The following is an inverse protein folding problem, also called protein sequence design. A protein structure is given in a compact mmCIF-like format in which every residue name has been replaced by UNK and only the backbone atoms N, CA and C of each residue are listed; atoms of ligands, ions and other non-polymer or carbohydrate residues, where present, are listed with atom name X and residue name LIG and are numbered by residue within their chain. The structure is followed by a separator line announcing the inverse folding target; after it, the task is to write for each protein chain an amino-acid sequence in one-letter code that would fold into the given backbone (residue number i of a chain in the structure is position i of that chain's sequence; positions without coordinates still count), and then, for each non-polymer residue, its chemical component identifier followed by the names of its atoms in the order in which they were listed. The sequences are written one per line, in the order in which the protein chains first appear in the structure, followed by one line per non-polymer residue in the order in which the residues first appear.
data_IF_739200565491
#
_entry.id   IF_739200565491
#
_cell.length_a   1.000
_cell.length_b   1.000
_cell.length_c   1.000
_cell.angle_alpha   90.00
_cell.angle_beta   90.00
_cell.angle_gamma   90.00
#
_symmetry.space_group_name_H-M   'P 1'
#
loop_
_entity.id
_entity.type
_entity.pdbx_description
1 polymer ?
#
# COMPACT_ATOMS: atom_id res chain seq x y z
N UNK A 1 -17.84 -24.88 -19.31
CA UNK A 1 -18.36 -25.09 -18.49
C UNK A 1 -17.89 -24.23 -16.93
N UNK A 2 -18.42 -23.01 -16.72
CA UNK A 2 -18.05 -21.94 -15.82
C UNK A 2 -18.64 -22.17 -14.75
N UNK A 3 -17.63 -22.87 -13.66
CA UNK A 3 -17.83 -23.10 -12.24
C UNK A 3 -17.53 -21.92 -11.40
N UNK A 4 -18.20 -20.92 -11.34
CA UNK A 4 -18.17 -19.50 -10.13
C UNK A 4 -17.33 -20.34 -9.02
N UNK A 5 -15.99 -19.93 -8.79
CA UNK A 5 -15.59 -20.12 -7.28
C UNK A 5 -16.82 -18.70 -6.32
N UNK A 6 -17.73 -19.69 -5.52
CA UNK A 6 -18.45 -18.57 -4.50
C UNK A 6 -17.03 -18.17 -3.41
N UNK A 7 -17.33 -16.54 -2.92
CA UNK A 7 -16.80 -16.11 -2.12
C UNK A 7 -16.42 -16.62 -1.08
N UNK A 8 -15.12 -17.17 -0.49
CA UNK A 8 -14.98 -17.71 0.91
C UNK A 8 -15.33 -16.72 2.39
N UNK A 9 -16.68 -16.40 2.33
CA UNK A 9 -16.52 -15.78 3.64
C UNK A 9 -15.31 -16.12 4.58
N UNK A 10 -14.68 -14.97 4.91
CA UNK A 10 -14.15 -14.99 6.20
C UNK A 10 -15.05 -14.91 7.45
N UNK A 11 -15.10 -15.93 7.91
CA UNK A 11 -15.78 -15.64 9.17
C UNK A 11 -14.66 -15.12 10.35
N UNK A 12 -15.49 -13.77 11.03
CA UNK A 12 -15.01 -13.09 12.26
C UNK A 12 -14.90 -14.09 13.16
N UNK A 13 -13.50 -13.55 13.66
CA UNK A 13 -13.70 -14.23 15.56
C UNK A 13 -14.75 -13.34 16.30
N UNK A 14 -15.89 -14.18 16.76
CA UNK A 14 -17.11 -13.80 17.71
C UNK A 14 -16.08 -12.77 19.09
N UNK A 15 -15.32 -12.20 19.16
CA UNK A 15 -15.33 -11.03 19.91
C UNK A 15 -16.54 -11.21 20.73
N UNK A 16 -16.70 -12.08 22.09
CA UNK A 16 -18.27 -12.08 23.03
C UNK A 16 -18.37 -10.20 23.63
N UNK A 17 -18.53 -9.59 23.03
CA UNK A 17 -19.10 -8.80 23.69
C UNK A 17 -20.16 -9.03 24.33
N UNK A 18 -20.50 -8.75 25.70
CA UNK A 18 -21.73 -8.82 26.44
C UNK A 18 -22.74 -7.88 25.71
N UNK A 19 -23.99 -8.04 25.43
CA UNK A 19 -24.97 -7.33 24.26
C UNK A 19 -25.46 -6.55 25.18
N UNK A 20 -24.74 -5.47 25.30
CA UNK A 20 -26.06 -4.01 26.36
C UNK A 20 -26.46 -3.91 24.81
N UNK A 21 -27.58 -3.46 25.47
CA UNK A 21 -29.09 -2.70 23.70
C UNK A 21 -27.69 -1.93 23.16
N UNK A 22 -27.28 -1.83 21.91
CA UNK A 22 -26.96 -1.18 21.06
C UNK A 22 -28.41 -0.02 21.19
N UNK A 23 -28.02 1.48 21.89
CA UNK A 23 -28.99 2.21 21.08
C UNK A 23 -28.34 2.85 20.05
N UNK A 24 -29.13 3.38 19.12
CA UNK A 24 -28.97 3.42 17.53
C UNK A 24 -27.39 4.48 18.24
N UNK A 25 -26.56 3.85 17.37
CA UNK A 25 -25.53 4.70 17.81
C UNK A 25 -25.33 6.12 16.64
N UNK A 26 -26.04 7.17 17.74
CA UNK A 26 -26.05 8.34 16.88
C UNK A 26 -24.82 9.10 16.00
N UNK A 27 -24.66 9.79 14.89
CA UNK A 27 -23.37 10.30 14.49
C UNK A 27 -22.83 11.59 15.29
N UNK A 28 -21.84 10.91 15.59
CA UNK A 28 -21.16 12.23 16.94
C UNK A 28 -20.05 13.13 16.04
N UNK A 29 -19.72 14.30 16.75
CA UNK A 29 -18.59 14.90 16.25
C UNK A 29 -17.36 14.05 15.89
N UNK A 30 -16.44 14.14 14.88
CA UNK A 30 -15.17 13.22 14.74
C UNK A 30 -14.71 14.76 15.20
N UNK A 31 -13.38 13.98 16.39
CA UNK A 31 -12.11 14.59 16.88
C UNK A 31 -11.36 15.43 15.29
N UNK A 32 -10.68 16.39 15.87
CA UNK A 32 -9.77 16.96 15.09
C UNK A 32 -8.65 16.06 14.88
N UNK A 33 -7.52 16.65 14.35
CA UNK A 33 -6.43 16.12 13.88
C UNK A 33 -6.07 15.26 15.00
N UNK A 34 -5.37 14.00 14.91
CA UNK A 34 -5.06 13.07 16.44
C UNK A 34 -3.33 13.98 16.31
N UNK A 35 -2.67 14.09 15.23
CA UNK A 35 -1.46 13.85 15.12
C UNK A 35 -1.09 15.69 15.05
N UNK A 36 0.26 16.73 14.63
CA UNK A 36 -0.04 17.66 15.16
C UNK A 36 1.04 18.32 13.36
N UNK A 37 1.08 17.00 12.09
CA UNK A 37 1.67 17.24 11.19
C UNK A 37 0.33 18.00 9.86
N UNK A 38 -0.56 18.16 10.18
CA UNK A 38 -1.23 18.82 9.67
C UNK A 38 -1.17 20.21 8.74
N UNK A 39 -1.03 20.63 7.48
CA UNK A 39 -0.65 21.78 6.71
C UNK A 39 0.79 21.48 6.62
N UNK A 40 1.88 20.96 6.34
CA UNK A 40 2.90 20.66 6.60
C UNK A 40 3.31 21.81 5.16
N UNK A 41 4.30 22.85 4.94
CA UNK A 41 4.59 23.45 4.53
C UNK A 41 5.36 22.64 2.84
N UNK A 42 5.45 23.00 1.97
CA UNK A 42 6.26 22.01 0.67
C UNK A 42 7.51 21.55 1.02
N UNK A 43 8.43 22.20 1.50
CA UNK A 43 9.13 21.97 1.76
C UNK A 43 9.91 20.51 2.58
N UNK A 44 9.09 20.02 3.64
CA UNK A 44 9.11 19.05 4.29
C UNK A 44 9.01 17.92 3.65
N UNK A 45 8.49 17.85 2.60
CA UNK A 45 8.19 16.91 1.91
C UNK A 45 9.63 16.47 0.26
N UNK A 46 10.61 17.52 0.97
CA UNK A 46 11.87 17.24 -0.01
C UNK A 46 12.90 16.41 0.50
N UNK A 47 12.51 15.96 2.03
CA UNK A 47 13.34 14.46 2.16
C UNK A 47 12.42 13.05 2.35
N UNK A 48 10.94 13.13 2.12
CA UNK A 48 10.19 12.31 2.02
C UNK A 48 10.87 11.38 0.68
N UNK A 49 10.71 10.06 1.19
CA UNK A 49 11.16 8.91 0.03
C UNK A 49 9.70 8.98 -0.39
N UNK A 50 10.40 9.31 -2.32
CA UNK A 50 9.18 9.49 -3.13
C UNK A 50 9.65 8.11 -4.04
N UNK A 51 9.05 7.08 -4.25
CA UNK A 51 10.01 6.27 -5.45
C UNK A 51 8.59 6.27 -7.12
N UNK A 52 9.64 6.53 -8.16
CA UNK A 52 9.07 6.31 -9.58
C UNK A 52 8.37 5.29 -9.64
N UNK A 53 7.06 5.69 -10.41
CA UNK A 53 6.02 4.21 -10.94
C UNK A 53 6.82 3.34 -11.72
N UNK A 54 8.07 3.44 -12.19
CA UNK A 54 8.91 2.37 -13.38
C UNK A 54 9.83 1.64 -12.19
N UNK A 55 9.56 2.24 -10.65
CA UNK A 55 10.70 1.52 -9.60
C UNK A 55 10.53 0.33 -9.15
N UNK A 56 11.53 -0.79 -8.75
CA UNK A 56 10.84 -1.96 -8.41
C UNK A 56 11.13 -1.82 -7.16
N UNK A 57 10.10 -1.53 -6.40
CA UNK A 57 9.81 -1.48 -4.97
C UNK A 57 9.41 -2.55 -4.02
N UNK A 58 9.84 -2.74 -3.20
CA UNK A 58 9.01 -4.05 -2.00
C UNK A 58 8.49 -3.33 -0.61
N UNK A 59 7.52 -3.58 -0.67
CA UNK A 59 6.46 -3.27 1.17
C UNK A 59 6.27 -4.47 1.62
N UNK A 60 6.18 -4.26 3.23
CA UNK A 60 6.06 -5.09 3.82
C UNK A 60 4.44 -4.90 5.06
N UNK A 61 3.60 -5.24 5.40
CA UNK A 61 2.54 -5.28 6.02
C UNK A 61 3.28 -5.56 7.32
N UNK A 62 3.02 -4.25 8.80
CA UNK A 62 3.73 -4.45 9.84
C UNK A 62 2.49 -4.80 10.63
N UNK A 63 2.37 -5.73 11.28
CA UNK A 63 1.55 -5.80 12.79
C UNK A 63 2.76 -5.61 13.94
N UNK A 64 2.06 -4.56 14.68
CA UNK A 64 2.99 -4.08 15.87
C UNK A 64 2.25 -4.06 16.80
N UNK A 65 1.09 -4.61 16.74
CA UNK A 65 0.13 -3.92 17.78
C UNK A 65 1.09 -5.02 19.10
N UNK A 66 1.70 -5.76 19.53
CA UNK A 66 1.74 -6.74 20.46
C UNK A 66 2.48 -5.99 21.43
N UNK A 67 2.07 -6.28 22.92
CA UNK A 67 2.85 -5.47 23.97
C UNK A 67 2.79 -6.87 25.35
N UNK A 68 4.35 -7.30 25.35
CA UNK A 68 4.60 -8.22 26.39
C UNK A 68 4.01 -8.06 27.65
N UNK A 69 4.11 -6.70 28.90
CA UNK A 69 3.61 -5.97 29.75
C UNK A 69 2.53 -5.95 29.98
N UNK A 70 1.33 -6.07 28.85
CA UNK A 70 -0.48 -6.36 29.45
C UNK A 70 -0.53 -7.68 28.35
N UNK A 71 0.62 -8.46 27.71
CA UNK A 71 0.05 -9.51 26.99
C UNK A 71 -0.95 -9.07 25.96
N UNK A 72 -1.17 -8.05 25.40
CA UNK A 72 -1.91 -7.87 24.28
C UNK A 72 -1.55 -8.36 23.06
N UNK A 73 -2.13 -9.18 22.47
CA UNK A 73 -2.20 -10.28 21.45
C UNK A 73 -0.91 -10.70 21.49
N UNK A 74 -0.40 -11.21 22.97
CA UNK A 74 0.96 -12.49 23.39
C UNK A 74 -0.26 -13.62 24.08
N UNK A 75 -1.31 -13.18 24.45
CA UNK A 75 -2.07 -14.25 25.42
C UNK A 75 -3.72 -14.03 24.58
N UNK A 76 -4.64 -15.07 24.36
CA UNK A 76 -5.54 -14.78 24.11
C UNK A 76 -6.79 -14.79 25.50
N UNK A 77 -8.14 -14.17 25.21
CA UNK A 77 -8.47 -13.75 25.99
C UNK A 77 -9.36 -14.98 26.73
N UNK A 78 -8.88 -16.32 26.32
CA UNK A 78 -9.32 -17.32 27.30
C UNK A 78 -7.73 -17.93 28.35
N UNK A 79 -6.99 -16.89 27.97
CA UNK A 79 -5.49 -17.20 28.60
C UNK A 79 -4.44 -18.17 27.90
N UNK A 80 -5.00 -18.70 26.53
CA UNK A 80 -4.31 -19.35 25.89
C UNK A 80 -3.44 -18.90 25.20
N UNK A 81 -2.75 -19.56 24.73
CA UNK A 81 -1.05 -18.53 23.69
C UNK A 81 -1.32 -18.01 22.34
N UNK A 82 -1.50 -16.99 22.37
CA UNK A 82 -2.35 -16.27 20.92
C UNK A 82 -1.11 -16.99 19.66
N UNK A 83 -0.37 -17.00 20.35
CA UNK A 83 1.25 -17.11 19.33
C UNK A 83 1.46 -18.20 18.67
N UNK A 84 1.77 -18.56 17.18
CA UNK A 84 1.73 -20.43 16.85
C UNK A 84 3.47 -20.02 16.67
N UNK A 85 4.18 -19.19 17.18
CA UNK A 85 6.02 -19.12 16.56
C UNK A 85 5.77 -17.52 17.59
N UNK A 86 7.10 -17.88 18.50
CA UNK A 86 7.20 -16.49 19.10
C UNK A 86 8.82 -15.83 18.73
N UNK A 87 8.87 -14.74 19.21
CA UNK A 87 10.25 -14.16 18.84
C UNK A 87 10.85 -14.68 20.05
N UNK A 88 12.34 -14.08 19.02
CA UNK A 88 13.54 -15.28 20.70
C UNK A 88 13.65 -15.00 21.50
N UNK A 89 13.10 -13.54 22.12
CA UNK A 89 13.15 -13.05 23.39
C UNK A 89 11.19 -12.24 23.24
N UNK A 90 10.89 -12.13 23.96
CA UNK A 90 9.37 -11.44 24.45
C UNK A 90 9.59 -9.96 25.52
N UNK A 91 10.54 -9.91 25.95
CA UNK A 91 11.16 -8.64 26.49
C UNK A 91 11.33 -7.46 25.69
N UNK A 92 10.73 -6.75 25.94
CA UNK A 92 10.33 -5.43 25.09
C UNK A 92 9.95 -5.85 23.42
N UNK A 93 8.96 -6.73 23.55
CA UNK A 93 8.36 -7.01 22.45
C UNK A 93 6.78 -6.33 22.35
N UNK A 94 6.96 -5.34 22.19
CA UNK A 94 6.18 -4.10 22.69
C UNK A 94 6.01 -2.90 21.48
N UNK A 95 4.67 -2.66 20.95
CA UNK A 95 4.62 -1.48 20.18
C UNK A 95 4.81 -0.53 20.50
N UNK A 96 5.09 -0.33 22.08
CA UNK A 96 5.39 0.73 22.62
C UNK A 96 7.48 1.15 22.79
N UNK A 97 7.87 -0.08 22.37
CA UNK A 97 9.29 -0.31 22.85
C UNK A 97 10.07 0.77 21.01
N UNK A 98 10.47 1.89 20.57
CA UNK A 98 11.37 2.28 19.67
C UNK A 98 12.41 1.39 19.72
N UNK A 99 13.30 1.00 20.70
CA UNK A 99 14.15 -0.06 20.22
C UNK A 99 13.92 -1.34 19.39
N UNK A 100 12.50 -1.78 20.31
CA UNK A 100 11.95 -3.22 19.14
C UNK A 100 11.46 -2.39 17.08
N UNK A 101 11.18 -1.04 17.48
CA UNK A 101 10.92 -1.01 16.19
C UNK A 101 11.96 -0.85 14.94
N UNK A 102 13.27 -0.03 16.08
CA UNK A 102 14.33 -0.06 15.57
C UNK A 102 14.83 -1.43 15.03
N UNK A 103 15.06 -2.60 16.02
CA UNK A 103 14.87 -4.03 15.49
C UNK A 103 14.08 -4.48 14.47
N UNK A 104 13.02 -3.77 14.46
CA UNK A 104 12.10 -4.74 13.33
C UNK A 104 12.53 -3.86 12.26
N UNK A 105 12.95 -2.69 11.95
CA UNK A 105 13.52 -1.88 10.88
C UNK A 105 14.73 -2.06 9.91
N UNK A 106 15.75 -3.08 10.72
CA UNK A 106 16.94 -3.74 10.83
C UNK A 106 16.68 -4.65 10.22
N UNK A 107 15.69 -5.22 10.53
CA UNK A 107 15.34 -6.96 9.92
C UNK A 107 15.09 -6.57 8.49
N UNK A 108 14.00 -5.13 8.48
CA UNK A 108 13.45 -4.83 7.58
C UNK A 108 14.68 -4.57 6.18
N UNK A 109 15.54 -3.66 6.88
CA UNK A 109 16.21 -3.18 5.71
C UNK A 109 17.60 -4.50 4.98
N UNK A 110 17.86 -5.34 5.95
CA UNK A 110 18.42 -6.46 6.18
C UNK A 110 17.90 -7.80 4.72
N UNK A 111 16.16 -7.39 4.92
CA UNK A 111 15.79 -8.02 3.70
C UNK A 111 15.31 -7.56 2.41
N UNK A 112 16.25 -6.24 2.25
CA UNK A 112 15.81 -4.97 1.38
C UNK A 112 13.89 -4.91 0.66
N UNK A 113 13.36 -4.29 2.21
CA UNK A 113 12.45 -3.78 2.19
C UNK A 113 12.53 -2.23 2.12
N UNK A 114 11.76 -1.35 1.04
CA UNK A 114 11.95 0.20 0.90
C UNK A 114 10.84 0.37 1.64
N UNK A 115 9.46 -0.11 1.94
CA UNK A 115 8.91 0.49 2.55
C UNK A 115 8.12 -0.27 3.50
N UNK A 116 7.31 -0.06 5.10
CA UNK A 116 6.83 -0.28 6.09
C UNK A 116 5.66 0.12 6.30
N UNK A 117 4.45 -0.83 6.22
CA UNK A 117 2.70 -0.55 5.86
C UNK A 117 1.83 -0.78 7.75
N UNK A 118 2.15 -0.40 8.56
CA UNK A 118 1.60 -0.08 9.62
C UNK A 118 0.34 -0.71 9.18
N UNK A 119 -0.09 -1.50 10.07
CA UNK A 119 -1.58 -2.27 9.56
C UNK A 119 -2.51 -1.41 10.87
N UNK A 120 -2.78 0.02 10.28
CA UNK A 120 -3.52 0.55 11.67
C UNK A 120 -4.85 0.99 11.59
N UNK A 121 -5.61 0.61 12.87
CA UNK A 121 -6.72 0.27 13.41
C UNK A 121 -7.23 1.75 14.15
N UNK A 122 -6.27 3.00 13.51
CA UNK A 122 -6.70 4.38 14.72
C UNK A 122 -8.22 5.04 14.13
N UNK A 123 -8.91 4.51 14.29
CA UNK A 123 -10.41 5.10 14.03
C UNK A 123 -10.37 6.15 14.57
N UNK A 124 -11.50 7.37 14.01
CA UNK A 124 -11.79 8.69 14.99
C UNK A 124 -12.38 8.26 16.59
N UNK A 125 -13.11 7.28 17.03
CA UNK A 125 -13.44 6.96 18.00
C UNK A 125 -12.64 6.30 18.91
N UNK A 126 -10.88 5.92 18.43
CA UNK A 126 -9.86 5.70 19.00
C UNK A 126 -8.72 6.27 19.69
N UNK A 127 -9.37 7.92 19.15
CA UNK A 127 -7.89 8.78 20.15
C UNK A 127 -8.36 8.80 21.63
N UNK A 128 -9.32 8.23 22.38
CA UNK A 128 -9.17 8.43 23.45
C UNK A 128 -8.03 7.23 24.26
N UNK A 129 -7.15 7.59 25.32
CA UNK A 129 -6.29 6.04 26.22
C UNK A 129 -7.03 5.06 26.49
N UNK A 130 -7.59 5.17 26.50
CA UNK A 130 -8.98 3.81 26.70
C UNK A 130 -9.75 3.44 26.43
N UNK A 131 -9.54 4.21 24.22
CA UNK A 131 -10.24 2.99 23.52
C UNK A 131 -9.46 1.30 22.84
N UNK A 132 -10.20 0.62 22.68
CA UNK A 132 -10.03 -0.31 22.25
C UNK A 132 -8.95 -0.93 21.36
N UNK A 133 -8.74 0.26 20.72
CA UNK A 133 -7.44 0.15 19.23
C UNK A 133 -6.90 1.41 19.70
N UNK A 134 -6.64 1.83 20.63
CA UNK A 134 -5.69 3.16 20.95
C UNK A 134 -4.24 2.75 20.94
N UNK A 135 -3.88 1.61 21.30
CA UNK A 135 -2.47 1.26 20.83
C UNK A 135 -2.14 1.30 19.32
N UNK A 136 -3.12 1.15 18.18
CA UNK A 136 -2.96 2.17 16.98
C UNK A 136 -1.83 3.24 17.16
N UNK A 137 -2.59 4.30 17.94
CA UNK A 137 -2.24 5.51 17.54
C UNK A 137 -0.73 5.62 18.76
N UNK A 138 -0.69 4.85 19.82
CA UNK A 138 0.28 5.18 20.48
C UNK A 138 1.66 4.11 19.97
N UNK A 139 1.18 3.56 19.32
CA UNK A 139 2.75 2.86 18.26
C UNK A 139 3.60 3.54 17.45
N UNK A 140 2.93 4.39 17.00
CA UNK A 140 3.10 5.69 16.16
C UNK A 140 4.24 6.69 16.15
N UNK A 141 4.33 6.61 17.57
CA UNK A 141 5.74 7.22 17.89
C UNK A 141 7.23 7.50 18.39
N UNK A 142 6.74 5.76 19.00
CA UNK A 142 8.09 4.86 18.80
C UNK A 142 8.10 4.32 17.71
N UNK A 143 7.13 4.23 16.92
CA UNK A 143 7.76 3.45 15.36
C UNK A 143 8.36 5.04 14.65
N UNK A 144 8.30 6.18 14.64
CA UNK A 144 8.65 7.36 13.79
C UNK A 144 10.21 7.65 14.98
N UNK A 145 10.31 7.51 16.17
CA UNK A 145 11.52 7.98 16.48
C UNK A 145 12.84 6.37 16.39
N UNK A 146 12.07 5.07 16.17
CA UNK A 146 13.14 4.57 15.50
C UNK A 146 13.44 4.47 14.02
N UNK A 147 12.68 4.95 12.76
CA UNK A 147 13.09 5.52 11.92
C UNK A 147 14.07 6.30 12.06
N UNK A 148 13.91 7.55 13.09
CA UNK A 148 14.76 8.73 13.13
C UNK A 148 16.53 8.28 13.64
N UNK A 149 16.11 7.65 14.57
CA UNK A 149 17.40 7.05 15.05
C UNK A 149 18.63 6.54 13.97
N UNK A 150 18.17 6.01 12.85
CA UNK A 150 18.38 4.89 11.64
C UNK A 150 18.79 6.07 10.92
N UNK A 151 17.98 7.04 10.62
CA UNK A 151 18.50 8.14 9.95
C UNK A 151 19.75 9.11 10.09
N UNK A 152 19.31 9.19 11.51
CA UNK A 152 20.35 10.00 12.17
C UNK A 152 21.85 9.15 12.50
N UNK A 153 21.80 7.45 12.32
CA UNK A 153 23.20 6.79 11.91
C UNK A 153 23.55 6.78 10.39
N UNK A 154 22.72 7.15 9.38
CA UNK A 154 23.17 7.75 8.22
C UNK A 154 22.19 5.88 7.46
N UNK A 155 21.59 5.60 8.15
CA UNK A 155 21.22 4.35 7.04
C UNK A 155 19.94 5.06 6.43
N UNK A 156 19.43 3.69 5.70
CA UNK A 156 18.51 3.72 4.80
C UNK A 156 16.95 3.06 5.38
N UNK A 157 16.50 3.57 6.04
CA UNK A 157 15.40 2.77 7.14
C UNK A 157 13.72 2.57 5.91
N UNK A 158 13.16 1.45 5.61
CA UNK A 158 12.13 1.49 5.28
C UNK A 158 11.31 2.64 5.33
N UNK A 159 10.81 3.53 4.50
CA UNK A 159 9.90 4.90 4.94
C UNK A 159 8.48 4.17 4.95
N UNK A 160 7.52 4.88 5.57
CA UNK A 160 6.13 4.68 5.94
C UNK A 160 5.12 4.91 5.15
N UNK A 161 4.49 3.89 4.88
CA UNK A 161 3.19 4.26 4.22
C UNK A 161 1.93 3.56 5.37
N UNK A 162 0.49 3.71 5.07
CA UNK A 162 -0.43 3.22 5.57
C UNK A 162 -1.35 1.82 5.12
N UNK A 163 -1.14 0.73 5.62
CA UNK A 163 -2.43 0.34 5.71
C UNK A 163 -3.41 0.70 6.02
N UNK A 164 -4.71 0.80 6.09
CA UNK A 164 -5.76 1.25 6.92
C UNK A 164 -6.76 -0.39 6.77
N UNK A 165 -6.63 -0.89 7.93
CA UNK A 165 -7.24 -1.84 8.44
C UNK A 165 -8.90 -1.28 8.73
N UNK A 166 -9.75 -1.08 7.24
CA UNK A 166 -11.00 -0.99 7.84
C UNK A 166 -12.06 -1.58 8.24
N UNK A 167 -11.45 -3.40 9.07
CA UNK A 167 -12.31 -3.66 10.03
C UNK A 167 -13.01 -2.82 11.18
N UNK A 168 -12.21 -1.64 11.42
CA UNK A 168 -13.07 -0.42 12.31
C UNK A 168 -14.25 -0.08 11.13
N UNK A 169 -14.32 0.25 10.38
CA UNK A 169 -15.16 0.30 9.76
C UNK A 169 -17.00 -0.31 10.25
N UNK A 170 -16.55 -1.56 11.21
CA UNK A 170 -17.67 -2.34 11.89
C UNK A 170 -17.49 -2.27 13.08
N UNK A 171 -15.90 -2.48 13.75
CA UNK A 171 -15.60 -3.05 15.21
C UNK A 171 -14.85 -1.40 15.68
N UNK A 172 -15.25 -0.59 16.04
CA UNK A 172 -14.67 0.32 17.02
C UNK A 172 -15.34 0.50 18.11
N UNK A 173 -15.02 1.49 18.86
CA UNK A 173 -15.11 2.08 20.20
C UNK A 173 -16.34 2.73 20.73
N UNK A 174 -16.87 3.28 19.61
CA UNK A 174 -17.90 3.81 20.02
C UNK A 174 -19.63 3.02 18.67
N UNK A 175 -19.24 1.84 18.76
CA UNK A 175 -20.16 0.43 18.34
C UNK A 175 -20.58 1.23 16.84
N UNK A 176 -20.14 2.00 16.06
CA UNK A 176 -21.26 2.61 14.86
C UNK A 176 -20.53 1.37 13.37
N UNK A 177 -21.27 1.57 12.92
CA UNK A 177 -21.10 0.39 11.51
C UNK A 177 -21.48 1.67 10.35
N UNK A 178 -20.26 1.69 10.21
CA UNK A 178 -19.96 3.29 9.30
C UNK A 178 -20.28 2.70 8.03
N UNK A 179 -21.08 3.86 7.14
CA UNK A 179 -21.75 4.02 6.20
C UNK A 179 -20.92 5.24 5.19
N UNK A 180 -19.99 4.73 4.31
CA UNK A 180 -19.05 5.59 3.81
C UNK A 180 -19.56 6.26 2.09
N UNK A 181 -20.79 5.94 2.14
CA UNK A 181 -22.30 6.52 1.19
C UNK A 181 -22.42 8.15 1.68
N UNK A 182 -22.29 8.30 2.98
CA UNK A 182 -22.89 8.97 3.53
C UNK A 182 -21.72 10.13 3.73
N UNK A 183 -22.20 11.79 4.15
CA UNK A 183 -21.24 12.54 4.11
C UNK A 183 -20.15 12.03 5.95
N UNK A 184 -20.74 11.89 6.46
CA UNK A 184 -20.72 10.91 8.27
C UNK A 184 -19.46 10.06 7.60
N UNK A 185 -19.82 9.18 7.10
CA UNK A 185 -18.63 8.01 6.84
C UNK A 185 -17.50 8.38 5.83
N UNK A 186 -17.91 9.21 5.02
CA UNK A 186 -16.73 9.80 4.08
C UNK A 186 -15.88 10.24 4.83
N UNK A 187 -15.98 11.55 6.08
CA UNK A 187 -15.49 11.89 7.22
C UNK A 187 -14.51 10.92 8.13
N UNK A 188 -15.76 9.83 8.35
CA UNK A 188 -14.46 8.79 9.05
C UNK A 188 -13.40 8.14 8.71
N UNK A 189 -14.05 8.03 7.55
CA UNK A 189 -12.75 7.06 6.55
C UNK A 189 -11.89 8.02 6.69
N UNK A 190 -11.89 9.66 6.05
CA UNK A 190 -11.01 10.21 5.83
C UNK A 190 -10.49 11.28 7.01
N UNK A 191 -10.62 10.76 7.77
CA UNK A 191 -10.20 11.23 9.52
C UNK A 191 -9.53 10.23 9.68
N UNK A 192 -9.41 9.05 9.67
CA UNK A 192 -8.25 7.70 9.92
C UNK A 192 -7.22 8.12 9.12
N UNK A 193 -7.18 8.31 7.44
CA UNK A 193 -6.29 8.30 7.15
C UNK A 193 -5.24 9.70 7.04
N UNK A 194 -6.13 10.87 7.59
CA UNK A 194 -5.27 12.38 7.91
C UNK A 194 -4.79 11.72 9.30
N UNK A 195 -5.48 11.04 10.24
CA UNK A 195 -4.66 10.94 11.48
C UNK A 195 -3.78 10.49 11.80
N UNK A 196 -3.28 9.24 10.90
CA UNK A 196 -2.19 8.82 10.56
C UNK A 196 -1.27 9.73 10.10
N UNK A 197 -1.18 10.12 8.83
CA UNK A 197 -0.50 11.10 8.18
C UNK A 197 0.22 11.99 9.22
N UNK A 198 -0.82 12.57 9.88
CA UNK A 198 -0.88 14.16 10.74
C UNK A 198 0.29 13.68 11.86
N UNK A 199 0.45 12.06 12.23
CA UNK A 199 1.11 12.23 14.04
C UNK A 199 3.04 11.58 12.80
N UNK A 200 2.92 12.04 11.71
CA UNK A 200 4.02 11.31 11.17
C UNK A 200 4.96 12.36 10.02
N UNK A 201 6.17 12.93 10.39
CA UNK A 201 6.46 14.21 9.74
C UNK A 201 6.80 13.73 8.08
N UNK A 202 6.45 14.66 7.16
CA UNK A 202 6.71 14.18 6.02
C UNK A 202 8.01 13.86 5.21
N UNK A 203 9.29 13.84 6.41
CA UNK A 203 10.22 12.94 5.50
C UNK A 203 9.94 11.44 5.62
N UNK A 204 9.20 11.19 6.54
CA UNK A 204 9.17 9.29 7.05
C UNK A 204 8.30 8.78 5.67
N UNK A 205 7.83 9.64 5.19
CA UNK A 205 6.49 8.98 4.45
C UNK A 205 7.13 7.91 3.18
N UNK A 206 6.71 7.04 2.83
CA UNK A 206 6.15 6.49 1.33
C UNK A 206 5.70 6.95 0.60
N UNK A 207 5.93 7.11 -0.55
CA UNK A 207 5.32 7.79 -1.61
C UNK A 207 5.46 7.41 -3.05
N UNK A 208 4.95 7.57 -3.82
CA UNK A 208 4.74 6.96 -5.33
C UNK A 208 4.88 8.11 -6.45
N UNK A 209 5.75 8.49 -6.93
CA UNK A 209 5.08 10.11 -7.29
C UNK A 209 4.90 11.21 -7.51
N UNK A 210 5.63 11.32 -5.59
CA UNK A 210 4.58 12.62 -4.29
C UNK A 210 3.97 11.93 -4.08
N UNK A 211 3.33 10.65 -4.05
CA UNK A 211 1.36 10.32 -3.89
C UNK A 211 1.77 10.07 -2.68
N UNK A 212 1.02 10.06 -1.42
CA UNK A 212 1.40 9.01 -0.10
C UNK A 212 0.73 7.43 -0.59
N UNK A 213 1.39 6.72 0.12
CA UNK A 213 0.80 5.44 -0.04
C UNK A 213 0.24 5.01 0.57
N UNK A 214 -1.60 4.47 0.75
CA UNK A 214 -2.28 4.22 1.27
C UNK A 214 -3.27 2.95 0.83
N UNK A 215 -3.00 1.43 1.49
CA UNK A 215 -3.68 0.19 1.46
C UNK A 215 -4.70 0.07 1.67
N UNK A 216 -5.94 -0.46 1.31
CA UNK A 216 -6.95 -0.42 2.03
C UNK A 216 -7.39 -2.01 2.00
N UNK A 217 -7.39 -2.08 3.80
CA UNK A 217 -7.86 -3.80 3.68
C UNK A 217 -9.57 -3.92 2.94
N UNK A 218 -10.42 -5.00 3.98
CA UNK A 218 -11.36 -5.68 2.95
C UNK A 218 -12.64 -4.61 2.69
N UNK A 219 -13.63 -4.31 1.95
CA UNK A 219 -15.16 -3.83 2.06
C UNK A 219 -16.24 -4.03 2.57
N UNK A 220 -15.77 -5.58 3.10
CA UNK A 220 -16.72 -6.15 4.01
C UNK A 220 -17.38 -5.39 5.26
N UNK A 221 -16.74 -4.61 5.42
CA UNK A 221 -16.40 -3.83 7.10
C UNK A 221 -17.57 -2.96 6.83
N UNK A 222 -17.80 -2.20 5.65
CA UNK A 222 -18.11 -1.26 5.55
C UNK A 222 -19.76 -1.30 5.02
N UNK A 223 -20.57 -0.43 6.06
CA UNK A 223 -21.82 -0.72 5.59
C UNK A 223 -22.43 -0.46 4.68
N UNK A 224 -21.94 0.29 3.96
CA UNK A 224 -22.10 0.85 2.35
C UNK A 224 -20.83 1.45 1.78
N UNK A 225 -20.85 1.42 0.94
CA UNK A 225 -19.55 2.69 -0.33
C UNK A 225 -20.09 2.76 -1.25
N UNK A 226 -19.13 3.78 -2.19
CA UNK A 226 -19.46 4.06 -3.55
C UNK A 226 -18.19 4.75 -3.66
N UNK A 227 -17.78 5.15 -5.01
CA UNK A 227 -16.55 6.08 -5.83
C UNK A 227 -16.46 7.32 -4.69
N UNK A 228 -17.03 7.80 -4.00
CA UNK A 228 -17.43 8.86 -2.98
C UNK A 228 -16.83 9.11 -2.02
N UNK A 229 -15.82 7.77 -1.83
CA UNK A 229 -14.90 7.70 -0.42
C UNK A 229 -13.95 7.78 -1.28
N UNK A 230 -13.69 7.37 -2.02
CA UNK A 230 -12.07 7.04 -2.69
C UNK A 230 -11.98 8.96 -3.02
N UNK A 231 -12.93 9.15 -3.43
CA UNK A 231 -12.53 10.49 -4.48
C UNK A 231 -12.71 12.26 -3.16
N UNK A 232 -13.54 11.52 -2.17
CA UNK A 232 -13.32 12.59 -0.72
C UNK A 232 -12.18 12.36 0.00
N UNK A 233 -11.50 11.14 -0.05
CA UNK A 233 -10.17 11.20 0.79
C UNK A 233 -9.13 12.23 -0.14
N UNK A 234 -8.97 11.70 -1.39
CA UNK A 234 -7.96 12.16 -2.01
C UNK A 234 -8.18 13.63 -2.06
N UNK A 235 -9.48 14.34 -2.39
CA UNK A 235 -10.12 15.75 -2.40
C UNK A 235 -9.62 16.43 -0.77
N UNK A 236 -9.61 15.64 0.41
CA UNK A 236 -10.04 16.49 1.51
C UNK A 236 -8.05 16.30 2.02
N UNK A 237 -7.41 15.28 1.75
CA UNK A 237 -5.84 14.90 1.90
C UNK A 237 -5.39 16.07 1.20
N UNK A 238 -5.24 16.29 0.37
CA UNK A 238 -4.92 17.72 -1.21
C UNK A 238 -5.17 18.82 -0.24
N UNK A 239 -6.26 19.30 0.69
CA UNK A 239 -6.47 20.05 1.09
C UNK A 239 -5.84 20.61 2.73
N UNK A 240 -5.88 19.51 2.77
CA UNK A 240 -4.68 19.58 4.73
C UNK A 240 -3.35 18.84 4.30
N UNK A 241 -2.74 18.75 3.18
CA UNK A 241 -1.33 18.41 2.96
C UNK A 241 -0.68 19.04 1.70
N UNK A 242 -0.89 20.06 1.85
CA UNK A 242 0.14 20.99 0.65
C UNK A 242 -0.01 20.34 -0.83
N UNK A 243 -1.62 19.69 -0.76
CA UNK A 243 -1.76 19.89 -2.37
C UNK A 243 -1.14 18.12 -3.09
N UNK A 244 -0.81 17.09 -2.15
CA UNK A 244 -0.43 16.10 -1.92
C UNK A 244 -1.58 15.22 -2.40
N UNK A 245 -1.63 14.24 -3.26
CA UNK A 245 -2.69 13.27 -3.59
C UNK A 245 -2.59 12.11 -3.04
N UNK A 246 -2.88 11.26 -2.17
CA UNK A 246 -2.30 9.35 -2.08
C UNK A 246 -2.80 8.94 -3.11
N UNK A 247 -1.98 7.90 -3.23
CA UNK A 247 -1.24 6.46 -4.16
C UNK A 247 -2.42 5.63 -3.31
N UNK A 248 -3.78 5.62 -4.00
CA UNK A 248 -4.66 4.47 -2.79
C UNK A 248 -4.80 3.17 -4.17
N UNK A 249 -4.18 2.08 -3.11
CA UNK A 249 -4.45 0.50 -3.83
C UNK A 249 -5.46 0.04 -2.84
N UNK A 250 -6.88 0.37 -3.02
CA UNK A 250 -8.13 -1.03 -2.09
C UNK A 250 -7.51 -2.56 -2.01
N UNK A 251 -8.47 -3.13 -1.54
CA UNK A 251 -8.23 -4.85 -1.60
C UNK A 251 -9.37 -5.07 -2.96
N UNK A 252 -9.21 -6.09 -3.72
CA UNK A 252 -9.91 -6.45 -4.64
C UNK A 252 -11.73 -6.18 -4.11
N UNK A 253 -11.92 -6.82 -3.16
CA UNK A 253 -13.32 -6.23 -2.63
C UNK A 253 -13.90 -4.90 -2.98
N UNK A 254 -12.88 -3.73 -2.72
CA UNK A 254 -13.73 -2.59 -2.99
C UNK A 254 -13.75 -2.53 -4.73
N UNK A 255 -15.21 -2.32 -5.03
CA UNK A 255 -15.57 -1.78 -6.23
C UNK A 255 -16.03 -0.14 -6.77
N UNK A 256 -14.57 0.31 -6.96
CA UNK A 256 -14.44 1.29 -6.77
C UNK A 256 -13.28 2.21 -8.27
N UNK A 257 -13.03 2.92 -8.60
CA UNK A 257 -11.76 2.93 -9.32
C UNK A 257 -11.17 3.50 -8.19
N UNK A 258 -9.32 3.05 -8.41
CA UNK A 258 -8.31 3.46 -7.49
C UNK A 258 -6.80 3.53 -8.46
N UNK A 259 -6.10 4.00 -7.60
CA UNK A 259 -4.20 3.97 -8.55
C UNK A 259 -3.83 2.24 -8.70
N UNK A 260 -4.25 1.50 -8.05
CA UNK A 260 -4.02 0.09 -8.28
C UNK A 260 -5.19 -0.91 -7.19
N UNK A 261 -4.82 -2.13 -7.17
CA UNK A 261 -5.53 -3.03 -6.31
C UNK A 261 -4.56 -3.95 -5.75
N UNK A 262 -4.86 -4.56 -4.61
CA UNK A 262 -3.73 -5.24 -3.63
C UNK A 262 -5.36 -6.17 -3.48
N UNK A 263 -4.55 -7.61 -3.17
CA UNK A 263 -5.06 -8.74 -2.74
C UNK A 263 -4.46 -9.50 -1.48
N UNK A 264 -5.73 -9.53 -0.16
CA UNK A 264 -5.22 -9.89 0.80
C UNK A 264 -5.00 -11.55 0.79
N UNK A 265 -4.01 -12.19 1.87
CA UNK A 265 -4.15 -13.47 1.62
C UNK A 265 -2.95 -14.13 0.87
N UNK A 266 -1.56 -13.18 0.77
CA UNK A 266 -0.49 -13.66 0.07
C UNK A 266 0.33 -15.03 0.84
N UNK A 267 0.30 -15.20 1.96
CA UNK A 267 0.56 -15.70 2.62
C UNK A 267 -0.25 -17.69 2.46
N UNK A 268 -1.21 -17.34 2.02
CA UNK A 268 -1.86 -18.76 1.26
C UNK A 268 -1.12 -18.73 -0.56
N UNK A 269 -0.78 -18.10 -0.67
CA UNK A 269 0.09 -18.01 -2.26
C UNK A 269 -0.18 -16.70 -3.33
N UNK A 270 0.75 -16.57 -3.58
CA UNK A 270 0.74 -15.58 -4.79
C UNK A 270 -0.53 -14.87 -5.24
N UNK A 271 -1.08 -13.74 -5.27
CA UNK A 271 -1.87 -13.00 -5.36
C UNK A 271 -1.43 -11.49 -6.34
N UNK A 272 -1.85 -11.70 -7.62
CA UNK A 272 -1.51 -10.34 -8.24
C UNK A 272 -2.72 -9.43 -8.99
N UNK A 273 -3.16 -9.12 -8.44
CA UNK A 273 -4.43 -7.81 -8.94
C UNK A 273 -4.05 -6.36 -9.52
N UNK A 274 -2.76 -6.34 -9.24
CA UNK A 274 -2.46 -4.94 -9.65
C UNK A 274 -0.91 -5.15 -8.73
N UNK A 275 -0.94 -5.02 -7.74
CA UNK A 275 0.25 -5.22 -6.49
C UNK A 275 0.10 -6.77 -6.06
N UNK A 276 1.64 -7.15 -6.39
CA UNK A 276 1.64 -8.57 -6.14
C UNK A 276 1.85 -8.53 -4.49
N UNK A 277 1.19 -9.87 -3.82
CA UNK A 277 1.55 -9.88 -2.62
C UNK A 277 1.57 -11.52 -2.42
N UNK A 278 2.59 -11.93 -1.58
CA UNK A 278 2.74 -13.42 -1.72
C UNK A 278 3.80 -13.46 -0.05
N UNK A 279 3.39 -14.37 0.87
CA UNK A 279 4.08 -14.62 2.06
C UNK A 279 4.53 -15.88 2.12
N UNK A 280 5.11 -16.05 3.58
CA UNK A 280 6.04 -17.41 3.52
C UNK A 280 5.48 -18.47 4.32
N UNK A 281 4.10 -18.68 4.33
CA UNK A 281 3.19 -19.49 4.92
C UNK A 281 2.19 -18.52 5.51
N UNK A 282 1.72 -19.34 6.26
CA UNK A 282 0.39 -19.58 7.00
C UNK A 282 -0.05 -20.59 8.50
N UNK A 283 -0.01 -19.99 9.49
CA UNK A 283 -0.48 -20.60 10.69
C UNK A 283 -1.23 -19.84 11.96
N UNK A 284 -2.71 -19.84 11.83
CA UNK A 284 -3.64 -19.18 12.69
C UNK A 284 -3.99 -20.55 13.39
N UNK A 285 -3.32 -21.57 14.29
CA UNK A 285 -4.32 -22.89 14.82
C UNK A 285 -3.82 -22.22 16.36
N UNK A 286 -3.33 -21.34 16.51
CA UNK A 286 -3.49 -20.39 18.03
C UNK A 286 -4.78 -19.72 18.29
N UNK A 287 -5.46 -19.14 17.30
CA UNK A 287 -6.81 -18.66 17.13
C UNK A 287 -7.78 -19.02 17.90
N UNK A 288 -8.53 -18.86 18.99
CA UNK A 288 -9.80 -19.74 19.31
C UNK A 288 -11.10 -19.46 18.31
N UNK A 289 -11.71 -20.45 18.50
CA UNK A 289 -12.77 -20.44 18.27
C UNK A 289 -12.80 -20.63 16.21
N UNK A 290 -11.75 -20.97 15.89
CA UNK A 290 -11.76 -21.35 14.18
C UNK A 290 -11.19 -22.30 13.91
N UNK A 291 -11.50 -23.41 12.69
CA UNK A 291 -10.92 -24.59 11.91
C UNK A 291 -9.75 -23.83 11.82
N UNK A 292 -8.62 -24.87 11.84
CA UNK A 292 -6.78 -24.24 11.55
C UNK A 292 -6.77 -24.43 10.62
N UNK A 293 -6.51 -23.56 9.37
CA UNK A 293 -5.75 -23.18 8.90
C UNK A 293 -4.58 -23.16 8.46
N UNK A 294 -3.65 -24.04 7.38
CA UNK A 294 -2.02 -23.85 7.95
C UNK A 294 -1.73 -24.47 6.46
N UNK A 295 -1.16 -23.51 6.25
CA UNK A 295 0.10 -23.61 5.23
C UNK A 295 1.66 -23.49 5.23
N UNK A 296 1.87 -24.77 5.21
CA UNK A 296 3.43 -24.68 5.81
C UNK A 296 4.52 -24.17 4.87
N UNK A 297 5.45 -23.54 5.87
CA UNK A 297 6.62 -23.11 5.13
C UNK A 297 7.21 -23.96 4.61
N UNK A 298 8.00 -25.22 4.61
CA UNK A 298 8.66 -26.02 4.45
C UNK A 298 9.63 -25.47 4.04
N UNK A 299 10.37 -24.89 5.36
CA UNK A 299 11.73 -24.58 5.41
C UNK A 299 11.90 -23.22 4.66
N UNK A 300 10.89 -22.52 3.92
CA UNK A 300 11.17 -21.45 2.98
C UNK A 300 11.13 -21.81 1.73
N UNK A 301 10.82 -22.81 0.97
CA UNK A 301 10.50 -23.52 -0.07
C UNK A 301 9.01 -23.19 -0.95
N UNK A 302 8.21 -22.74 0.20
CA UNK A 302 6.88 -22.28 -0.23
C UNK A 302 6.77 -21.20 -0.81
N UNK A 303 8.21 -20.00 0.14
CA UNK A 303 8.16 -18.56 -0.45
C UNK A 303 8.79 -18.74 -1.22
N UNK A 304 9.99 -19.51 -1.88
CA UNK A 304 10.69 -19.56 -2.86
C UNK A 304 9.40 -19.78 -4.11
N UNK A 305 8.66 -20.91 -4.00
CA UNK A 305 8.26 -21.35 -4.97
C UNK A 305 7.07 -19.42 -5.56
N UNK A 306 6.37 -18.88 -4.52
CA UNK A 306 5.61 -17.81 -4.98
C UNK A 306 6.59 -16.56 -5.52
N UNK A 307 7.61 -16.39 -5.14
CA UNK A 307 8.94 -15.88 -6.05
C UNK A 307 9.14 -16.43 -6.90
N UNK A 308 9.43 -17.45 -7.26
CA UNK A 308 9.88 -17.71 -8.63
C UNK A 308 8.61 -17.98 -9.73
N UNK A 309 7.34 -17.90 -9.15
CA UNK A 309 6.10 -18.00 -9.77
C UNK A 309 6.30 -16.40 -10.39
N UNK A 310 6.46 -15.36 -10.00
CA UNK A 310 6.38 -14.20 -9.82
C UNK A 310 6.86 -13.75 -10.48
N UNK A 311 8.31 -13.91 -10.55
CA UNK A 311 9.55 -13.72 -11.84
C UNK A 311 9.52 -14.50 -12.85
N UNK A 312 8.78 -15.85 -12.99
CA UNK A 312 8.22 -16.03 -13.94
C UNK A 312 7.37 -16.07 -14.86
N UNK A 313 6.41 -15.36 -14.08
CA UNK A 313 5.31 -14.67 -14.86
C UNK A 313 5.73 -13.26 -15.46
N UNK A 314 6.38 -12.63 -14.91
CA UNK A 314 7.06 -10.91 -15.43
C UNK A 314 8.36 -11.18 -16.72
N UNK A 315 8.66 -12.69 -16.71
CA UNK A 315 9.57 -12.90 -17.63
C UNK A 315 8.79 -13.34 -18.86
N UNK A 316 8.22 -14.21 -18.65
CA UNK A 316 6.49 -14.63 -19.86
C UNK A 316 6.28 -13.55 -20.60
N UNK A 317 5.72 -12.10 -19.83
CA UNK A 317 5.23 -11.23 -20.36
C UNK A 317 6.24 -10.05 -20.78
N UNK A 318 7.99 -10.57 -20.66
CA UNK A 318 8.72 -9.41 -21.92
C UNK A 318 9.33 -10.34 -22.62
N UNK A 319 9.50 -11.82 -22.76
CA UNK A 319 10.05 -12.77 -23.56
C UNK A 319 8.84 -13.21 -24.39
N UNK A 320 7.39 -12.80 -24.25
CA UNK A 320 6.57 -13.39 -25.58
C UNK A 320 6.42 -12.56 -26.44
N UNK A 321 7.13 -12.79 -28.06
CA UNK A 321 7.05 -12.39 -28.84
C UNK A 321 5.74 -11.56 -29.03
N UNK A 322 5.29 -10.33 -29.38
CA UNK A 322 4.36 -9.43 -29.62
C UNK A 322 3.80 -10.04 -31.42
N UNK A 323 3.09 -10.84 -31.68
CA UNK A 323 2.69 -11.18 -32.92
C UNK A 323 2.05 -10.36 -34.01
N UNK A 324 2.52 -9.19 -33.94
CA UNK A 324 2.50 -7.85 -34.65
C UNK A 324 3.01 -7.86 -36.00
N UNK A 325 2.39 -8.06 -36.93
CA UNK A 325 2.69 -7.96 -38.12
C UNK A 325 2.90 -6.38 -38.97
N UNK A 326 3.71 -6.40 -40.00
CA UNK A 326 3.53 -4.86 -40.91
C UNK A 326 2.47 -4.16 -40.63
N UNK A 327 1.20 -4.89 -41.28
CA UNK A 327 -0.20 -4.12 -41.59
C UNK A 327 -0.95 -4.06 -40.25
N UNK A 328 -0.04 -4.67 -39.15
CA UNK A 328 -0.76 -3.84 -38.15
C UNK A 328 -0.30 -2.36 -37.56
N UNK A 329 1.21 -2.33 -37.67
CA UNK A 329 1.24 -1.13 -37.44
C UNK A 329 1.00 -0.04 -38.63
N UNK A 330 0.94 -0.42 -39.79
CA UNK A 330 0.18 0.46 -40.68
C UNK A 330 -1.32 0.64 -40.51
N UNK A 331 -2.32 -0.18 -39.34
CA UNK A 331 -3.59 0.66 -38.98
C UNK A 331 -3.02 1.24 -38.17
N UNK A 332 -2.09 2.01 -37.52
CA UNK A 332 -1.70 2.70 -36.45
C UNK A 332 -2.09 4.55 -37.37
N UNK A 333 -3.24 4.95 -37.57
CA UNK A 333 -3.58 6.14 -38.66
C UNK A 333 -3.24 7.47 -37.60
N UNK A 334 -2.98 7.39 -36.09
CA UNK A 334 -2.85 8.46 -35.66
C UNK A 334 -1.80 8.94 -35.68
N UNK A 335 -1.19 10.26 -35.52
CA UNK A 335 0.11 10.72 -35.51
C UNK A 335 0.82 9.87 -34.28
N UNK A 336 1.85 9.42 -34.47
CA UNK A 336 2.62 8.49 -33.62
C UNK A 336 4.13 9.14 -33.07
N UNK A 337 4.76 9.55 -31.68
CA UNK A 337 5.77 9.47 -31.54
C UNK A 337 6.75 8.75 -30.82
N UNK A 338 7.81 7.72 -31.63
CA UNK A 338 8.31 7.06 -30.80
C UNK A 338 9.68 7.88 -30.59
N UNK A 339 9.87 7.30 -28.94
CA UNK A 339 11.05 7.72 -28.08
C UNK A 339 12.00 6.46 -28.05
N UNK A 340 13.03 6.59 -28.20
CA UNK A 340 14.16 5.55 -27.44
C UNK A 340 15.21 6.39 -27.59
N UNK A 341 16.55 5.14 -26.80
CA UNK A 341 18.03 5.94 -25.99
C UNK A 341 18.73 5.54 -27.23
N UNK A 342 19.68 6.11 -27.23
CA UNK A 342 20.96 5.50 -28.57
C UNK A 342 22.15 4.54 -27.84
N UNK A 343 21.69 4.13 -26.55
CA UNK A 343 22.43 3.09 -25.33
C UNK A 343 21.32 2.06 -24.63
N UNK A 344 20.28 1.63 -25.19
CA UNK A 344 19.15 1.16 -24.55
C UNK A 344 19.87 -0.43 -24.92
N UNK A 345 20.18 -0.75 -23.71
CA UNK A 345 20.26 -2.12 -23.54
C UNK A 345 19.56 -3.55 -23.37
N UNK A 346 18.20 -2.76 -23.57
CA UNK A 346 16.85 -3.98 -23.68
C UNK A 346 16.36 -4.09 -25.26
N UNK A 347 16.21 -3.10 -25.50
CA UNK A 347 15.65 -3.31 -26.92
C UNK A 347 16.56 -2.55 -27.58
N UNK A 348 17.35 -3.21 -29.10
CA UNK A 348 17.75 -2.33 -30.36
C UNK A 348 17.26 -1.02 -30.64
N UNK A 349 17.95 -0.60 -31.02
CA UNK A 349 17.53 0.94 -31.73
C UNK A 349 17.33 0.63 -33.37
N UNK A 350 16.93 -0.38 -33.42
CA UNK A 350 16.81 -0.96 -35.41
C UNK A 350 15.32 -0.98 -34.80
N UNK A 351 14.84 -1.83 -33.89
CA UNK A 351 13.60 -1.85 -33.73
C UNK A 351 12.65 -0.82 -33.79
N UNK A 352 13.09 0.86 -33.10
CA UNK A 352 12.21 1.89 -33.35
C UNK A 352 12.24 2.57 -34.25
N UNK A 353 13.62 2.43 -35.56
CA UNK A 353 13.61 2.70 -36.45
C UNK A 353 12.67 1.80 -37.67
N UNK A 354 12.30 0.53 -37.58
CA UNK A 354 12.03 -0.45 -37.86
C UNK A 354 10.32 0.34 -37.69
N UNK A 355 9.97 0.20 -36.62
CA UNK A 355 8.60 0.90 -36.57
C UNK A 355 7.91 2.33 -37.01
N UNK A 356 9.17 2.82 -36.94
CA UNK A 356 8.93 4.45 -37.55
C UNK A 356 8.70 4.69 -38.83
N UNK A 357 9.54 3.63 -39.65
CA UNK A 357 9.02 3.33 -40.90
C UNK A 357 7.71 1.98 -41.31
N UNK A 358 7.50 2.00 -40.48
CA UNK A 358 5.83 0.45 -40.93
C UNK A 358 4.96 1.64 -40.43
N UNK A 359 4.86 2.73 -39.49
CA UNK A 359 3.43 3.29 -38.76
C UNK A 359 3.64 4.92 -40.20
N UNK A 360 2.74 4.94 -40.52
CA UNK A 360 2.54 6.19 -41.69
C UNK A 360 2.73 7.36 -41.31
N UNK A 361 2.56 7.35 -39.57
CA UNK A 361 2.66 9.16 -39.46
C UNK A 361 3.76 9.41 -38.39
N UNK A 362 4.75 8.53 -38.32
CA UNK A 362 5.02 8.56 -37.26
C UNK A 362 6.43 9.01 -37.07
N UNK A 363 6.98 9.82 -35.98
CA UNK A 363 8.39 10.40 -35.77
C UNK A 363 8.76 10.01 -34.97
N UNK A 364 10.28 9.66 -34.84
CA UNK A 364 11.59 9.27 -34.29
C UNK A 364 11.88 10.31 -33.46
N UNK A 365 12.23 10.35 -31.92
CA UNK A 365 12.90 10.89 -31.46
C UNK A 365 14.04 9.56 -31.35
N UNK A 366 15.58 10.05 -30.75
CA UNK A 366 17.00 9.22 -30.73
C UNK A 366 17.41 9.92 -29.60
N UNK A 367 17.34 9.72 -28.29
CA UNK A 367 17.96 10.34 -27.25
C UNK A 367 19.70 10.02 -27.24
N UNK A 368 20.43 11.10 -27.11
CA UNK A 368 21.96 10.51 -27.37
C UNK A 368 22.08 10.50 -25.57
N UNK A 369 23.28 9.49 -25.69
CA UNK A 369 23.61 9.01 -24.52
C UNK A 369 22.22 8.02 -23.35
N UNK A 370 21.34 7.78 -24.07
CA UNK A 370 20.08 7.43 -22.81
C UNK A 370 20.34 5.76 -23.38
N UNK A 371 19.91 5.22 -22.02
CA UNK A 371 19.36 3.68 -21.81
C UNK A 371 18.21 4.18 -21.93
N UNK A 372 17.25 2.91 -21.82
CA UNK A 372 15.92 2.71 -21.75
C UNK A 372 15.01 3.55 -20.38
N UNK A 373 15.52 4.01 -19.47
CA UNK A 373 14.96 4.64 -18.61
C UNK A 373 15.56 6.12 -18.23
N UNK A 374 16.50 6.38 -18.81
CA UNK A 374 17.04 7.33 -18.74
C UNK A 374 16.52 8.57 -20.02
N UNK A 375 15.92 7.62 -21.11
CA UNK A 375 14.84 8.95 -21.73
C UNK A 375 14.07 9.25 -21.35
N UNK A 376 13.34 8.57 -20.17
CA UNK A 376 12.27 9.59 -19.50
C UNK A 376 12.98 10.36 -18.28
N UNK A 377 13.85 10.42 -17.94
CA UNK A 377 14.76 10.87 -16.83
C UNK A 377 15.31 12.48 -17.96
N UNK A 378 15.57 12.01 -18.23
CA UNK A 378 16.20 14.09 -19.18
C UNK A 378 14.69 14.38 -19.25
N UNK A 379 13.95 15.15 -18.52
CA UNK A 379 12.40 15.62 -18.58
C UNK A 379 12.37 16.98 -19.38
N UNK A 380 13.79 17.48 -19.54
CA UNK A 380 13.67 18.64 -20.01
C UNK A 380 13.88 18.72 -21.82
N UNK A 381 14.98 17.42 -21.93
CA UNK A 381 14.32 17.38 -23.40
C UNK A 381 13.32 16.35 -24.12
N UNK A 382 12.87 15.58 -22.96
CA UNK A 382 11.63 14.88 -22.91
C UNK A 382 10.17 15.93 -23.71
N UNK A 383 10.25 16.60 -22.54
CA UNK A 383 9.34 17.54 -22.54
C UNK A 383 9.31 18.36 -23.60
N UNK A 384 10.50 18.82 -24.18
CA UNK A 384 10.62 20.05 -25.44
C UNK A 384 10.22 18.78 -26.74
N UNK A 385 10.72 17.76 -26.95
CA UNK A 385 9.98 17.12 -27.85
C UNK A 385 8.83 16.52 -27.99
N UNK A 386 8.26 16.11 -26.79
CA UNK A 386 6.66 16.04 -26.75
C UNK A 386 5.83 16.98 -27.27
N UNK A 387 5.83 17.76 -26.48
CA UNK A 387 5.77 19.08 -26.39
C UNK A 387 5.33 19.64 -28.50
N UNK A 388 6.31 19.69 -28.54
CA UNK A 388 6.64 20.02 -30.46
C UNK A 388 5.86 19.22 -31.06
N UNK A 389 5.73 18.09 -30.84
CA UNK A 389 5.00 17.21 -31.46
C UNK A 389 3.61 17.28 -31.29
N UNK A 390 2.72 17.37 -30.03
CA UNK A 390 2.07 17.68 -29.32
C UNK A 390 1.36 18.93 -30.04
N UNK A 391 1.54 19.85 -30.34
CA UNK A 391 1.71 21.22 -30.86
C UNK A 391 1.44 20.78 -32.59
N UNK A 392 2.29 20.25 -32.74
CA UNK A 392 2.26 20.08 -34.67
C UNK A 392 0.96 19.11 -34.90
N UNK A 393 0.38 18.64 -33.66
CA UNK A 393 -0.54 17.07 -34.29
C UNK A 393 -2.03 18.15 -33.43
N UNK A 394 -1.98 19.30 -32.54
CA UNK A 394 -3.55 19.20 -31.92
C UNK A 394 -4.30 20.27 -32.81
N UNK A 395 -4.17 20.22 -34.39
CA UNK A 395 -5.15 20.58 -35.11
C UNK A 395 -6.17 20.26 -35.36
#
# INVERSE_FOLDING_TARGET
MFNLVRPIVFGVAAVLAAAVARADASERPLPAAFGRHTDPPAEAFTAARSFGADERIVGTYYFYWYDDATKLHVVDHDGSDALTTHPPRLERFSYKSAAWHEQQLRDMMAAGIDFVLPVFWGAPSEHAPDAMFHWSYAGMAPLVEARQRLLDEGLDPPAIGLFYDTSTLEHNSWGVHVDCTTPYGRQWFYATVRDFFSMIPARHWAMIDGRPIVLLYSAAFAKGYDQSVIDYTKEQFAREFAGRIPYIAPEVSWKVAADDKVAWGGALGLKQPGIASLGPGYDHAAVPDRTPLVVDRRGGDFYGEQWQKLLQQISTMWWTPLDYTAEDFQKIIAPTLILMGDRDGTIPVEEAVEMYRLIPKAELAIFPNATHFTTLRNAELFQKIALDFLMRHNS
#
